data_IF_909382205616
#
_entry.id   IF_909382205616
#
_cell.length_a   1.000
_cell.length_b   1.000
_cell.length_c   1.000
_cell.angle_alpha   90.00
_cell.angle_beta   90.00
_cell.angle_gamma   90.00
#
_symmetry.space_group_name_H-M   'P 1'
#
loop_
_entity.id
_entity.type
_entity.pdbx_description
1 polymer ?
#
# COMPACT_ATOMS: atom_id res chain seq x y z
N UNK A 1 -22.14 23.96 -3.62
CA UNK A 1 -21.01 23.02 -3.10
C UNK A 1 -19.64 23.20 -4.14
N UNK A 2 -18.73 23.49 -2.77
CA UNK A 2 -17.43 24.16 -3.58
C UNK A 2 -16.66 23.20 -3.14
N UNK A 3 -15.37 22.69 -4.33
CA UNK A 3 -14.62 21.73 -4.48
C UNK A 3 -13.81 22.12 -3.62
N UNK A 4 -13.14 23.04 -3.21
CA UNK A 4 -12.02 23.46 -2.14
C UNK A 4 -12.38 22.12 -0.89
N UNK A 5 -13.27 22.34 -0.17
CA UNK A 5 -13.55 21.67 0.65
C UNK A 5 -13.55 19.98 0.73
N UNK A 6 -13.75 19.61 -0.86
CA UNK A 6 -13.29 18.21 -0.64
C UNK A 6 -11.49 18.20 -0.97
N UNK A 7 -11.28 18.89 -1.69
CA UNK A 7 -9.42 19.05 -1.94
C UNK A 7 -9.06 18.91 -0.21
N UNK A 8 -9.35 20.17 0.28
CA UNK A 8 -8.98 19.81 2.12
C UNK A 8 -9.38 18.04 2.69
N UNK A 9 -10.85 18.08 2.53
CA UNK A 9 -10.84 16.31 2.93
C UNK A 9 -9.73 15.45 2.64
N UNK A 10 -9.66 15.43 1.27
CA UNK A 10 -8.37 14.84 0.38
C UNK A 10 -7.05 14.78 0.75
N UNK A 11 -6.79 16.53 1.29
CA UNK A 11 -5.61 16.26 2.11
C UNK A 11 -5.23 15.75 3.56
N UNK A 12 -6.61 15.92 4.31
CA UNK A 12 -6.74 15.70 6.08
C UNK A 12 -6.52 13.72 5.44
N UNK A 13 -7.34 13.39 4.81
CA UNK A 13 -7.09 11.61 4.38
C UNK A 13 -6.04 10.99 4.23
N UNK A 14 -4.29 12.02 4.30
CA UNK A 14 -3.79 11.34 3.53
C UNK A 14 -2.50 11.25 4.91
N UNK A 15 -2.90 12.54 6.22
CA UNK A 15 -2.55 12.49 7.30
C UNK A 15 -2.44 10.98 7.95
N UNK A 16 -3.30 9.64 7.90
CA UNK A 16 -3.67 8.09 8.20
C UNK A 16 -2.96 7.51 7.37
N UNK A 17 -1.75 7.87 6.12
CA UNK A 17 -1.20 6.98 5.96
C UNK A 17 -0.54 6.14 6.69
N UNK A 18 -0.31 4.99 6.27
CA UNK A 18 0.57 4.01 7.01
C UNK A 18 0.11 3.90 8.57
N UNK A 19 -0.50 4.16 8.74
CA UNK A 19 -1.48 3.86 10.38
C UNK A 19 -3.12 3.21 10.14
N UNK A 20 -3.34 3.29 9.04
CA UNK A 20 -5.15 3.00 9.04
C UNK A 20 -5.07 1.67 8.63
N UNK A 21 -4.08 0.92 7.90
CA UNK A 21 -4.01 -0.35 7.27
C UNK A 21 -4.69 -1.39 7.81
N UNK A 22 -5.87 -2.41 7.81
CA UNK A 22 -6.11 -2.36 6.43
C UNK A 22 -7.83 -1.67 5.80
N UNK A 23 -7.90 -0.42 7.44
CA UNK A 23 -9.07 0.79 6.61
C UNK A 23 -8.43 1.64 5.82
N UNK A 24 -9.83 2.07 5.09
CA UNK A 24 -9.36 3.16 3.54
C UNK A 24 -8.92 4.00 4.69
N UNK A 25 -8.29 5.42 4.02
CA UNK A 25 -7.93 6.53 3.93
C UNK A 25 -9.14 7.36 3.67
N UNK A 26 -9.84 8.31 4.90
CA UNK A 26 -10.95 8.75 4.77
C UNK A 26 -10.37 10.81 5.43
N UNK A 27 -10.63 11.07 5.04
CA UNK A 27 -11.13 12.40 5.54
C UNK A 27 -12.61 13.34 5.39
N UNK A 28 -13.04 14.42 6.78
CA UNK A 28 -14.00 14.89 6.57
C UNK A 28 -14.36 16.54 6.92
N UNK A 29 -14.94 17.55 6.66
CA UNK A 29 -14.66 18.62 6.34
C UNK A 29 -16.20 18.67 7.02
N UNK A 30 -16.06 20.13 7.84
CA UNK A 30 -17.36 20.33 8.24
C UNK A 30 -17.95 22.02 7.80
N UNK A 31 -18.60 22.31 6.85
CA UNK A 31 -18.87 23.98 6.94
C UNK A 31 -19.66 24.28 6.89
N UNK A 32 -20.46 25.56 7.55
CA UNK A 32 -21.17 26.23 7.84
C UNK A 32 -20.92 27.89 7.05
N UNK A 33 -21.91 28.50 6.77
CA UNK A 33 -21.95 29.70 5.54
C UNK A 33 -20.51 30.03 4.88
N UNK A 34 -20.00 28.84 4.30
CA UNK A 34 -18.85 29.04 3.78
C UNK A 34 -17.41 28.74 4.56
N UNK A 35 -17.58 28.72 5.78
CA UNK A 35 -16.67 28.57 6.86
C UNK A 35 -15.83 27.20 7.30
N UNK A 36 -14.88 26.86 7.19
CA UNK A 36 -14.57 25.70 7.76
C UNK A 36 -14.90 25.79 9.64
N UNK A 37 -15.91 24.81 9.99
CA UNK A 37 -15.82 24.89 11.50
C UNK A 37 -15.76 23.29 12.19
N UNK A 38 -15.26 22.46 11.52
CA UNK A 38 -14.47 21.09 12.27
C UNK A 38 -13.99 20.38 10.46
N UNK A 39 -12.58 19.94 11.31
CA UNK A 39 -12.32 18.86 10.29
C UNK A 39 -11.61 17.66 11.04
N UNK A 40 -11.55 16.64 10.13
CA UNK A 40 -11.44 15.30 11.00
C UNK A 40 -10.45 14.00 9.87
N UNK A 41 -9.96 13.17 9.91
CA UNK A 41 -9.86 12.02 9.04
C UNK A 41 -9.32 10.96 10.49
N UNK A 42 -9.40 9.64 9.31
CA UNK A 42 -9.26 8.22 10.14
C UNK A 42 -7.70 8.07 10.71
N UNK A 43 -7.71 8.53 11.29
CA UNK A 43 -6.26 8.26 12.89
C UNK A 43 -5.30 7.13 12.62
N UNK A 44 -5.61 6.08 12.97
CA UNK A 44 -5.53 4.74 12.68
C UNK A 44 -6.51 3.26 12.99
N UNK A 45 -5.71 1.98 12.63
CA UNK A 45 -6.52 1.11 12.58
C UNK A 45 -7.14 0.90 14.15
N UNK A 46 -8.56 0.41 14.05
CA UNK A 46 -9.56 0.46 14.86
C UNK A 46 -10.00 1.58 15.32
N UNK A 47 -9.46 2.92 15.21
CA UNK A 47 -9.76 4.37 15.91
C UNK A 47 -11.08 4.64 15.22
N UNK A 48 -11.34 6.00 15.85
CA UNK A 48 -13.01 6.71 15.38
C UNK A 48 -12.40 7.21 14.06
N UNK A 49 -13.96 6.67 13.23
CA UNK A 49 -13.56 7.80 11.78
C UNK A 49 -13.26 8.66 11.46
N UNK A 50 -13.22 9.16 10.36
CA UNK A 50 -13.23 10.40 9.82
C UNK A 50 -14.40 11.56 10.45
N UNK A 51 -15.46 11.76 10.35
CA UNK A 51 -16.97 11.94 10.38
C UNK A 51 -16.67 12.08 12.26
N UNK A 52 -16.31 11.20 12.53
CA UNK A 52 -16.54 11.41 14.04
C UNK A 52 -15.22 11.84 14.87
N UNK A 53 -14.22 12.30 14.21
CA UNK A 53 -13.62 12.63 14.44
C UNK A 53 -13.48 14.03 14.21
N UNK A 54 -13.94 14.42 13.05
CA UNK A 54 -14.47 15.92 13.02
C UNK A 54 -15.32 16.41 14.04
N UNK A 55 -16.79 15.10 14.34
CA UNK A 55 -17.60 15.90 15.26
C UNK A 55 -16.97 16.20 16.66
N UNK A 56 -15.71 15.76 16.81
CA UNK A 56 -15.42 15.71 18.39
C UNK A 56 -14.05 16.52 18.22
N UNK A 57 -13.96 17.45 16.99
CA UNK A 57 -13.06 18.62 16.72
C UNK A 57 -13.83 20.09 17.16
N UNK A 58 -15.38 19.73 17.10
CA UNK A 58 -16.32 21.65 17.67
C UNK A 58 -16.95 21.41 18.56
N UNK A 59 -17.35 22.29 19.35
CA UNK A 59 -18.38 22.25 20.16
C UNK A 59 -19.39 22.98 19.51
N UNK A 60 -19.53 23.66 18.06
CA UNK A 60 -20.52 24.45 17.70
C UNK A 60 -21.74 23.09 17.15
N UNK A 61 -23.22 24.03 17.18
CA UNK A 61 -24.07 23.15 16.69
C UNK A 61 -24.07 22.83 15.01
N UNK A 62 -24.10 21.53 14.91
CA UNK A 62 -24.10 21.68 13.56
C UNK A 62 -25.41 21.29 12.33
N UNK A 63 -26.58 21.78 13.55
CA UNK A 63 -27.95 21.62 12.39
C UNK A 63 -27.61 22.56 11.46
N UNK A 64 -28.11 21.93 10.18
CA UNK A 64 -27.87 22.82 8.63
C UNK A 64 -26.63 22.85 8.20
N UNK A 65 -25.78 22.44 8.69
CA UNK A 65 -24.46 22.38 8.56
C UNK A 65 -23.97 21.67 7.02
N UNK A 66 -23.05 21.72 6.34
CA UNK A 66 -22.74 20.67 5.30
C UNK A 66 -21.70 19.80 5.45
N UNK A 67 -21.79 18.82 5.24
CA UNK A 67 -20.27 17.41 5.16
C UNK A 67 -19.41 17.49 3.98
N UNK A 68 -18.67 17.24 4.40
CA UNK A 68 -17.50 16.99 2.83
C UNK A 68 -16.79 15.83 3.53
N UNK A 69 -17.08 14.58 2.54
CA UNK A 69 -16.18 13.21 3.46
C UNK A 69 -15.89 12.40 1.88
N UNK A 70 -14.36 11.78 2.20
CA UNK A 70 -13.48 10.80 1.18
C UNK A 70 -14.74 10.51 0.82
N UNK A 71 -14.95 9.51 1.63
CA UNK A 71 -15.50 8.03 0.83
C UNK A 71 -17.19 7.97 1.65
N UNK A 72 -17.91 7.28 1.25
CA UNK A 72 -19.21 6.65 1.43
C UNK A 72 -19.61 6.46 3.44
N UNK A 73 -20.15 7.36 3.78
CA UNK A 73 -19.75 6.89 5.96
C UNK A 73 -20.68 5.34 6.02
N UNK A 74 -19.98 5.13 6.63
CA UNK A 74 -20.25 3.91 7.01
C UNK A 74 -21.46 3.49 7.31
N UNK A 75 -22.28 2.16 7.35
CA UNK A 75 -23.90 2.03 7.25
C UNK A 75 -24.06 0.71 8.29
N UNK A 76 -23.35 -0.01 8.73
CA UNK A 76 -22.99 -1.15 10.07
C UNK A 76 -22.69 -0.73 11.01
N UNK A 77 -23.56 -1.68 12.11
CA UNK A 77 -23.02 -1.70 13.25
C UNK A 77 -21.99 -2.56 13.84
N UNK A 78 -20.57 -1.79 14.14
CA UNK A 78 -19.30 -1.81 14.76
C UNK A 78 -19.47 -2.42 16.22
N UNK A 79 -18.25 -2.02 16.49
CA UNK A 79 -18.53 -1.22 17.74
C UNK A 79 -19.01 -0.12 18.64
N UNK A 80 -19.26 0.55 17.30
CA UNK A 80 -19.51 1.88 16.98
C UNK A 80 -21.39 2.51 16.53
N UNK A 81 -21.96 2.96 16.55
CA UNK A 81 -22.93 3.72 15.27
C UNK A 81 -21.98 3.81 14.52
N UNK A 82 -22.85 3.70 13.12
CA UNK A 82 -22.71 3.66 12.17
C UNK A 82 -22.41 5.13 11.95
N UNK A 83 -21.75 5.54 11.29
CA UNK A 83 -21.18 7.05 10.64
C UNK A 83 -22.47 7.87 10.37
N UNK A 84 -23.25 7.36 9.22
CA UNK A 84 -24.42 7.93 8.41
C UNK A 84 -25.73 8.22 9.46
N UNK A 85 -25.31 7.39 10.81
CA UNK A 85 -26.38 7.74 11.38
C UNK A 85 -26.43 8.62 12.22
N UNK A 86 -24.95 8.91 12.91
CA UNK A 86 -24.41 9.95 13.77
C UNK A 86 -24.56 11.42 12.82
N UNK A 87 -23.91 11.12 11.63
CA UNK A 87 -24.80 12.43 10.53
C UNK A 87 -26.09 12.64 11.11
N UNK A 88 -27.00 11.69 10.61
CA UNK A 88 -28.38 12.57 10.82
C UNK A 88 -28.44 13.11 12.40
N UNK A 89 -27.98 12.30 13.18
CA UNK A 89 -27.96 12.57 14.97
C UNK A 89 -28.06 14.57 14.63
N UNK A 90 -26.33 14.86 13.96
CA UNK A 90 -25.74 16.14 14.34
C UNK A 90 -26.80 17.01 13.62
N UNK A 91 -27.67 16.56 12.76
CA UNK A 91 -28.34 17.75 11.85
C UNK A 91 -27.88 18.42 10.84
N UNK A 92 -26.76 17.21 10.31
CA UNK A 92 -26.27 17.85 8.84
C UNK A 92 -27.42 18.05 8.08
N UNK A 93 -27.45 18.99 6.69
CA UNK A 93 -28.10 19.44 6.29
C UNK A 93 -28.44 18.64 4.52
N UNK A 94 -26.72 18.57 4.23
CA UNK A 94 -26.01 18.12 3.27
C UNK A 94 -24.74 17.34 3.17
N UNK A 95 -24.72 16.24 2.37
CA UNK A 95 -23.29 15.90 2.34
C UNK A 95 -22.80 15.42 1.18
N UNK A 96 -21.53 15.63 0.84
CA UNK A 96 -20.76 15.26 -0.39
C UNK A 96 -19.67 14.58 -0.35
N UNK A 97 -19.73 13.44 -1.23
CA UNK A 97 -19.04 12.57 -0.79
C UNK A 97 -17.81 12.11 -2.18
N UNK A 98 -16.86 11.77 -1.87
CA UNK A 98 -15.96 11.84 -2.57
C UNK A 98 -15.82 9.94 -3.56
N UNK A 99 -16.18 8.98 -2.92
CA UNK A 99 -16.42 7.74 -3.74
C UNK A 99 -17.74 7.13 -2.69
N UNK A 100 -18.12 6.44 -3.43
CA UNK A 100 -18.85 5.56 -2.82
C UNK A 100 -17.83 4.43 -2.38
N UNK A 101 -19.01 3.53 -1.04
CA UNK A 101 -17.98 2.40 -0.82
C UNK A 101 -17.81 0.90 -2.08
N UNK A 102 -16.47 0.49 -1.73
CA UNK A 102 -16.32 0.02 -3.02
C UNK A 102 -16.56 -1.67 -2.59
N UNK A 103 -16.69 -1.75 -1.93
CA UNK A 103 -17.60 -3.45 -1.13
C UNK A 103 -19.08 -3.10 -1.52
N UNK A 104 -19.53 -3.96 -2.79
CA UNK A 104 -20.76 -4.34 -3.18
C UNK A 104 -22.07 -4.27 -2.09
N UNK A 105 -21.52 -5.46 -1.04
CA UNK A 105 -22.21 -5.81 0.37
C UNK A 105 -22.68 -4.37 0.96
N UNK A 106 -22.00 -2.57 0.80
CA UNK A 106 -21.59 -1.69 1.26
C UNK A 106 -22.57 -0.58 0.65
N UNK A 107 -21.78 -0.81 -0.63
CA UNK A 107 -22.07 0.11 -1.29
C UNK A 107 -23.64 1.14 -1.42
N UNK A 108 -23.61 2.20 -1.00
CA UNK A 108 -25.04 3.03 -1.62
C UNK A 108 -25.76 2.96 -0.26
N UNK A 109 -26.02 1.94 0.91
CA UNK A 109 -26.29 1.85 2.23
C UNK A 109 -26.16 3.20 3.18
N UNK A 110 -25.11 3.37 3.01
CA UNK A 110 -25.02 4.34 4.02
C UNK A 110 -25.47 6.00 3.28
N UNK A 111 -25.42 6.13 1.84
CA UNK A 111 -25.70 7.19 1.30
C UNK A 111 -27.38 7.16 1.14
N UNK A 112 -28.14 5.84 1.06
CA UNK A 112 -29.46 5.26 1.98
C UNK A 112 -29.92 5.74 3.06
N UNK A 113 -29.48 5.72 3.70
CA UNK A 113 -29.60 6.16 5.25
C UNK A 113 -29.65 7.54 5.48
N UNK A 114 -28.92 8.20 5.02
CA UNK A 114 -28.69 9.45 5.14
C UNK A 114 -29.81 10.13 3.94
N UNK A 115 -30.35 9.98 2.64
CA UNK A 115 -31.51 10.52 2.13
C UNK A 115 -32.89 9.83 2.43
N UNK A 116 -33.21 8.98 3.49
CA UNK A 116 -34.09 8.40 3.66
C UNK A 116 -34.67 9.00 5.32
N UNK A 117 -33.37 10.29 5.38
CA UNK A 117 -33.74 11.25 6.69
C UNK A 117 -33.69 12.36 6.53
N UNK A 118 -34.08 12.67 5.30
CA UNK A 118 -33.81 14.24 4.64
C UNK A 118 -32.49 14.70 4.37
N UNK A 119 -31.85 13.96 4.46
CA UNK A 119 -30.18 14.46 3.88
C UNK A 119 -30.13 14.80 2.27
N UNK A 120 -29.58 15.53 1.98
CA UNK A 120 -29.64 15.80 0.54
C UNK A 120 -28.16 15.36 0.20
N UNK A 121 -28.02 14.48 -0.54
CA UNK A 121 -26.44 13.61 -0.79
C UNK A 121 -26.13 13.68 -2.08
N UNK A 122 -24.87 14.01 -2.57
CA UNK A 122 -24.09 14.23 -3.63
C UNK A 122 -22.78 13.44 -3.93
N UNK A 123 -22.48 12.68 -4.65
CA UNK A 123 -21.87 11.45 -4.74
C UNK A 123 -20.90 11.32 -6.44
N UNK A 124 -19.60 11.51 -5.86
CA UNK A 124 -18.31 11.36 -7.27
C UNK A 124 -17.69 12.69 -7.54
N UNK A 125 -17.31 13.43 -5.93
CA UNK A 125 -16.49 14.64 -6.42
C UNK A 125 -15.38 14.21 -5.89
N UNK A 126 -14.62 14.90 -6.90
CA UNK A 126 -12.73 14.46 -7.19
C UNK A 126 -12.74 12.81 -6.74
N UNK A 127 -13.74 12.17 -7.62
CA UNK A 127 -13.61 10.52 -7.16
C UNK A 127 -12.75 9.65 -7.82
N UNK A 128 -12.05 10.17 -8.83
CA UNK A 128 -10.48 9.64 -9.55
C UNK A 128 -9.57 10.20 -8.60
N UNK A 129 -9.21 11.00 -8.10
CA UNK A 129 -8.43 11.57 -7.02
C UNK A 129 -8.55 10.59 -5.65
N UNK A 130 -9.72 10.32 -5.02
CA UNK A 130 -9.50 10.02 -3.76
C UNK A 130 -10.11 8.51 -3.92
N UNK A 131 -10.36 7.55 -5.36
CA UNK A 131 -9.90 6.23 -5.92
C UNK A 131 -8.61 5.89 -5.65
N UNK A 132 -7.55 7.14 -5.98
CA UNK A 132 -6.26 6.84 -6.19
C UNK A 132 -5.37 6.69 -5.31
N UNK A 133 -5.80 7.62 -3.90
CA UNK A 133 -5.37 7.75 -2.72
C UNK A 133 -5.91 6.10 -2.12
N UNK A 134 -7.04 5.60 -2.09
CA UNK A 134 -7.42 4.38 -1.48
C UNK A 134 -7.42 3.45 -2.80
N UNK A 135 -6.42 3.45 -3.44
CA UNK A 135 -6.00 2.10 -4.26
C UNK A 135 -6.03 1.19 -3.55
N UNK A 136 -5.24 1.18 -2.66
CA UNK A 136 -4.72 -0.26 -2.32
C UNK A 136 -6.16 -1.16 -1.30
N UNK A 137 -6.59 -0.15 -0.44
CA UNK A 137 -8.68 -0.42 0.12
C UNK A 137 -9.05 -0.90 -1.10
N UNK A 138 -9.28 -0.52 -1.92
CA UNK A 138 -10.38 -0.44 -3.06
C UNK A 138 -10.04 -1.89 -3.53
N UNK A 139 -8.60 -2.44 -3.88
CA UNK A 139 -7.83 -3.77 -4.40
C UNK A 139 -8.50 -4.41 -3.46
N UNK A 140 -8.08 -4.66 -2.60
CA UNK A 140 -7.99 -5.28 -1.10
C UNK A 140 -9.42 -6.09 -0.53
N UNK A 141 -10.61 -4.88 -0.25
CA UNK A 141 -11.59 -5.33 0.10
C UNK A 141 -12.32 -6.06 -1.50
N UNK A 142 -12.36 -5.92 -2.62
CA UNK A 142 -13.03 -6.35 -3.58
C UNK A 142 -12.36 -7.80 -3.74
N UNK A 143 -11.17 -7.73 -3.69
CA UNK A 143 -10.67 -8.79 -4.15
C UNK A 143 -9.71 -10.27 -2.81
N UNK A 144 -10.15 -9.60 -1.80
CA UNK A 144 -9.30 -10.16 -0.70
C UNK A 144 -7.66 -9.99 -0.97
N UNK A 145 -7.24 -9.79 -1.93
CA UNK A 145 -6.00 -9.94 -2.65
C UNK A 145 -5.06 -8.15 -2.42
N UNK A 146 -3.63 -8.70 -2.11
CA UNK A 146 -2.86 -7.57 -1.68
C UNK A 146 -2.70 -6.38 -2.98
N UNK A 147 -2.27 -5.20 -2.98
CA UNK A 147 -1.97 -4.37 -3.10
C UNK A 147 -0.10 -4.63 -3.60
N UNK A 148 -0.20 -5.09 -4.89
CA UNK A 148 1.70 -5.04 -4.91
C UNK A 148 2.29 -4.05 -5.89
N UNK A 149 2.92 -3.32 -5.38
CA UNK A 149 4.06 -2.55 -5.85
C UNK A 149 5.64 -3.20 -5.86
N UNK A 150 5.53 -3.22 -7.46
CA UNK A 150 7.21 -3.29 -7.41
C UNK A 150 8.18 -2.00 -7.93
N UNK A 151 8.94 -1.92 -7.04
CA UNK A 151 9.53 -0.63 -6.97
C UNK A 151 10.99 -1.45 -7.65
N UNK A 152 11.68 -0.70 -8.49
CA UNK A 152 13.16 -0.39 -8.61
C UNK A 152 14.21 0.59 -9.14
N UNK A 153 15.39 0.14 -8.68
CA UNK A 153 16.72 1.61 -9.12
C UNK A 153 17.47 1.07 -9.64
N UNK A 154 17.67 1.77 -10.41
CA UNK A 154 18.72 1.30 -12.09
C UNK A 154 19.32 3.12 -12.39
N UNK A 155 20.32 2.41 -12.79
CA UNK A 155 21.38 3.58 -14.00
C UNK A 155 20.37 3.54 -15.22
N UNK A 156 20.77 4.42 -16.12
CA UNK A 156 20.42 5.23 -17.56
C UNK A 156 20.35 3.92 -18.33
N UNK A 157 21.42 2.80 -18.02
CA UNK A 157 21.53 1.98 -19.07
C UNK A 157 20.67 0.58 -18.65
N UNK A 158 19.94 0.79 -17.41
CA UNK A 158 19.35 -0.40 -16.60
C UNK A 158 20.05 -1.47 -16.29
N UNK A 159 20.93 -1.10 -15.10
CA UNK A 159 21.36 -1.83 -14.41
C UNK A 159 21.39 -1.31 -12.86
N UNK A 160 21.21 -2.44 -11.51
CA UNK A 160 20.65 -2.52 -10.43
C UNK A 160 21.85 -2.97 -9.57
N UNK A 161 22.71 -3.31 -9.96
CA UNK A 161 24.10 -3.51 -9.60
C UNK A 161 25.03 -3.37 -10.94
N UNK A 162 26.70 -3.68 -10.51
CA UNK A 162 27.68 -3.86 -11.41
C UNK A 162 27.79 -5.67 -11.71
N UNK A 163 28.55 -6.01 -12.06
CA UNK A 163 29.15 -7.59 -12.38
C UNK A 163 29.32 -8.16 -11.02
N UNK A 164 30.50 -7.41 -9.90
CA UNK A 164 30.43 -7.70 -8.87
C UNK A 164 29.42 -7.74 -7.95
N UNK A 165 28.66 -6.99 -8.25
CA UNK A 165 27.21 -6.93 -7.43
C UNK A 165 27.22 -5.53 -6.79
N UNK A 166 28.21 -4.76 -6.35
CA UNK A 166 27.96 -3.18 -6.32
C UNK A 166 27.30 -2.43 -6.65
N UNK A 167 26.00 -1.96 -5.94
CA UNK A 167 25.06 -1.35 -5.84
C UNK A 167 24.61 -0.31 -5.08
N UNK A 168 26.33 -0.16 -4.35
CA UNK A 168 25.73 1.13 -3.56
C UNK A 168 26.16 2.69 -3.67
N UNK A 169 25.74 3.52 -4.31
CA UNK A 169 24.46 3.90 -4.92
C UNK A 169 23.97 4.55 -5.58
N UNK A 170 23.24 3.71 -6.41
CA UNK A 170 22.70 3.72 -7.65
C UNK A 170 22.03 5.19 -7.15
N UNK A 171 20.77 5.09 -6.97
CA UNK A 171 19.52 6.19 -6.74
C UNK A 171 20.07 6.99 -5.67
N UNK A 172 19.47 8.67 -5.80
CA UNK A 172 20.04 9.55 -4.79
C UNK A 172 19.20 9.33 -3.65
N UNK A 173 19.67 10.27 -2.64
CA UNK A 173 18.94 10.31 -1.51
C UNK A 173 17.14 10.97 -1.09
N UNK A 174 16.88 11.64 -2.19
CA UNK A 174 15.57 11.97 -2.34
C UNK A 174 15.00 10.45 -2.99
N UNK A 175 15.51 9.87 -3.37
CA UNK A 175 14.87 8.48 -4.15
C UNK A 175 14.84 7.36 -2.99
N UNK A 176 15.83 7.45 -2.09
CA UNK A 176 15.72 6.54 -0.80
C UNK A 176 14.80 7.20 0.06
N UNK A 177 14.56 7.95 0.14
CA UNK A 177 13.78 8.66 1.05
C UNK A 177 12.61 8.64 0.85
N UNK A 178 11.57 8.47 -0.83
CA UNK A 178 10.41 7.90 -1.36
C UNK A 178 10.69 6.71 -0.66
N UNK A 179 11.45 5.59 -1.20
CA UNK A 179 11.22 4.05 -0.83
C UNK A 179 10.90 3.98 0.52
N UNK A 180 11.37 4.79 1.65
CA UNK A 180 10.83 4.98 3.01
C UNK A 180 9.32 5.19 3.18
N UNK A 181 9.00 6.31 2.61
CA UNK A 181 7.40 6.99 2.53
C UNK A 181 7.08 5.30 1.97
N UNK A 182 7.29 4.89 0.93
CA UNK A 182 6.35 3.65 -0.09
C UNK A 182 6.80 2.66 1.73
N UNK A 183 7.76 2.13 2.22
CA UNK A 183 7.47 0.66 3.52
C UNK A 183 6.83 1.71 4.51
N UNK A 184 6.59 3.17 4.98
CA UNK A 184 5.79 3.40 5.73
C UNK A 184 4.22 2.88 5.43
N UNK A 185 3.87 3.29 3.85
CA UNK A 185 2.49 3.40 3.82
C UNK A 185 2.03 2.37 3.03
N UNK A 186 2.65 1.37 3.14
CA UNK A 186 2.36 -0.27 2.42
C UNK A 186 2.44 -1.26 3.98
N UNK A 187 1.28 -2.24 3.96
CA UNK A 187 1.50 -3.10 4.91
C UNK A 187 3.02 -4.55 4.99
N UNK A 188 3.37 -4.58 3.86
CA UNK A 188 4.47 -5.31 4.03
C UNK A 188 5.50 -5.17 2.40
N UNK A 189 6.61 -5.76 2.66
CA UNK A 189 7.74 -5.66 1.94
C UNK A 189 8.36 -7.04 1.89
N UNK A 190 8.52 -7.12 0.26
CA UNK A 190 8.79 -8.58 -0.09
C UNK A 190 10.64 -8.50 -0.95
N UNK A 191 11.34 -9.00 -0.32
CA UNK A 191 12.48 -9.38 -0.77
C UNK A 191 12.56 -11.29 -0.96
N UNK A 192 13.59 -11.31 -2.04
CA UNK A 192 14.36 -12.80 -2.21
C UNK A 192 15.17 -12.88 -0.87
N UNK A 193 15.35 -14.36 -0.89
CA UNK A 193 16.75 -14.91 0.34
C UNK A 193 17.81 -14.67 -0.04
N UNK A 194 18.55 -14.29 -1.67
CA UNK A 194 19.46 -13.90 -1.83
C UNK A 194 19.77 -12.15 -1.39
N UNK A 195 18.73 -11.32 -1.68
CA UNK A 195 18.61 -9.89 -1.05
C UNK A 195 19.53 -10.39 0.67
N UNK A 196 18.94 -11.00 1.16
CA UNK A 196 18.85 -11.00 2.68
C UNK A 196 20.56 -11.26 2.92
N UNK A 197 20.88 -12.60 2.19
CA UNK A 197 22.12 -13.11 2.28
C UNK A 197 23.65 -12.61 1.97
N UNK A 198 23.10 -11.52 1.21
CA UNK A 198 23.57 -10.33 0.49
C UNK A 198 23.68 -9.20 1.21
N UNK A 199 23.21 -8.69 1.41
CA UNK A 199 22.60 -7.36 2.04
C UNK A 199 22.60 -7.15 3.62
N UNK A 200 22.29 -8.60 4.72
CA UNK A 200 21.59 -8.13 5.62
C UNK A 200 20.84 -7.14 6.21
N UNK A 201 20.07 -6.80 4.89
CA UNK A 201 18.98 -5.62 5.53
C UNK A 201 18.22 -5.68 6.54
N UNK A 202 17.93 -4.27 6.95
CA UNK A 202 16.81 -4.36 8.12
C UNK A 202 15.11 -4.37 7.55
N UNK A 203 15.27 -4.12 6.43
CA UNK A 203 13.50 -3.67 5.46
C UNK A 203 12.43 -2.79 6.03
N UNK A 204 13.26 -1.91 7.32
CA UNK A 204 12.30 -1.04 7.93
C UNK A 204 12.23 0.54 7.15
N UNK A 205 11.42 1.37 7.91
CA UNK A 205 10.95 2.32 7.86
C UNK A 205 12.10 3.32 8.26
N UNK A 206 12.59 4.31 7.93
CA UNK A 206 13.68 5.26 8.04
C UNK A 206 12.91 6.63 7.88
N UNK A 207 12.60 6.73 8.67
CA UNK A 207 11.85 8.73 8.44
C UNK A 207 12.18 9.36 9.05
N UNK A 208 12.72 10.54 9.02
CA UNK A 208 12.73 11.45 10.11
C UNK A 208 11.99 11.89 11.32
N UNK A 209 10.76 11.91 11.17
CA UNK A 209 9.24 11.97 11.84
C UNK A 209 8.79 10.57 12.59
N UNK A 210 10.01 9.27 12.25
CA UNK A 210 9.70 8.09 12.46
C UNK A 210 8.10 7.32 11.03
N UNK A 211 7.93 6.38 11.87
CA UNK A 211 6.57 5.56 10.66
C UNK A 211 6.65 4.19 11.27
N UNK A 212 5.71 3.40 10.44
CA UNK A 212 4.83 2.10 10.81
C UNK A 212 6.37 1.16 9.96
N UNK A 213 6.99 0.27 10.42
CA UNK A 213 7.86 -0.37 9.63
C UNK A 213 6.41 -1.76 8.75
N UNK A 214 7.33 -2.20 7.71
CA UNK A 214 6.05 -2.79 7.29
C UNK A 214 6.36 -4.47 7.69
N UNK A 215 5.60 -5.22 6.85
CA UNK A 215 5.81 -6.98 7.33
C UNK A 215 6.56 -7.07 6.80
N UNK A 216 7.92 -8.16 7.12
CA UNK A 216 9.39 -8.56 5.99
C UNK A 216 8.69 -9.65 5.46
N UNK A 217 8.47 -9.87 4.65
CA UNK A 217 8.36 -10.99 3.69
C UNK A 217 9.31 -11.29 2.93
N UNK A 218 9.95 -12.53 3.41
CA UNK A 218 11.18 -13.22 2.67
C UNK A 218 11.07 -14.35 1.91
N UNK A 219 11.54 -15.08 0.66
CA UNK A 219 11.01 -15.71 -0.24
C UNK A 219 12.13 -16.33 -0.50
N UNK A 220 12.19 -17.64 0.54
CA UNK A 220 13.24 -18.77 0.74
C UNK A 220 12.74 -19.72 0.60
N UNK A 221 12.85 -20.58 -0.77
CA UNK A 221 12.24 -21.86 -1.04
C UNK A 221 12.65 -22.99 -0.09
N UNK A 222 14.03 -23.02 0.01
CA UNK A 222 15.04 -24.03 0.83
C UNK A 222 15.11 -23.54 2.71
N UNK A 223 14.32 -22.31 3.14
CA UNK A 223 14.78 -22.05 4.54
C UNK A 223 16.54 -21.29 4.68
N UNK A 224 17.10 -21.28 3.52
CA UNK A 224 18.62 -20.97 4.02
C UNK A 224 19.01 -19.99 4.69
N UNK A 225 17.82 -18.76 5.05
CA UNK A 225 18.04 -17.82 6.16
C UNK A 225 18.92 -17.91 7.32
N UNK A 226 20.08 -17.17 7.25
CA UNK A 226 20.37 -17.42 8.78
C UNK A 226 20.04 -16.71 9.49
N UNK A 227 20.02 -17.15 11.12
CA UNK A 227 19.33 -17.11 11.98
C UNK A 227 19.86 -15.74 12.91
N UNK A 228 20.73 -15.48 12.68
CA UNK A 228 21.34 -13.94 12.94
C UNK A 228 21.23 -12.90 11.87
N UNK A 229 20.35 -13.21 11.06
CA UNK A 229 20.22 -12.26 9.93
C UNK A 229 19.39 -10.98 10.53
N UNK A 230 19.58 -9.72 10.31
CA UNK A 230 19.29 -8.65 10.64
C UNK A 230 17.21 -8.42 10.83
N UNK A 231 16.87 -8.59 9.90
CA UNK A 231 15.35 -9.22 9.69
C UNK A 231 15.23 -10.18 10.29
N UNK A 232 15.93 -10.95 11.38
CA UNK A 232 15.06 -11.58 12.68
C UNK A 232 15.54 -11.14 13.85
N UNK A 233 16.22 -9.94 14.05
CA UNK A 233 17.06 -9.97 14.89
C UNK A 233 16.32 -8.33 15.18
N UNK A 234 15.68 -8.04 15.17
CA UNK A 234 15.29 -6.50 14.93
C UNK A 234 14.48 -6.32 16.23
N UNK A 235 14.37 -5.00 16.69
CA UNK A 235 13.42 -4.32 17.79
C UNK A 235 12.32 -3.14 16.94
N UNK A 236 11.05 -4.24 16.30
CA UNK A 236 9.84 -4.02 15.79
C UNK A 236 8.62 -4.85 16.30
N UNK A 237 7.62 -3.94 15.68
CA UNK A 237 6.25 -4.92 16.23
C UNK A 237 6.10 -5.24 14.83
N UNK A 238 6.39 -5.10 13.36
CA UNK A 238 6.28 -5.82 12.36
C UNK A 238 6.57 -7.08 12.56
N UNK A 239 6.15 -8.50 11.80
CA UNK A 239 6.86 -9.51 11.71
C UNK A 239 7.44 -9.63 10.84
N UNK A 240 8.38 -11.01 10.66
CA UNK A 240 8.96 -11.27 9.67
C UNK A 240 8.53 -12.56 9.34
N UNK A 241 8.11 -12.81 7.68
CA UNK A 241 7.28 -14.16 7.77
C UNK A 241 8.36 -14.32 6.18
N UNK A 242 8.67 -15.76 6.68
CA UNK A 242 9.10 -16.75 5.45
C UNK A 242 8.59 -17.62 4.69
N UNK A 243 8.06 -17.49 3.39
CA UNK A 243 7.97 -18.30 2.70
C UNK A 243 8.69 -19.33 2.24
N UNK A 244 8.29 -20.91 2.18
CA UNK A 244 8.99 -21.43 2.06
C UNK A 244 8.29 -22.56 0.79
N UNK A 245 8.98 -24.01 0.60
CA UNK A 245 8.35 -24.91 -0.38
C UNK A 245 7.81 -25.91 0.70
N UNK A 246 7.40 -27.18 0.31
CA UNK A 246 7.47 -28.31 1.06
C UNK A 246 8.48 -28.84 1.16
N UNK A 247 9.07 -30.01 2.38
CA UNK A 247 10.55 -30.75 2.85
C UNK A 247 11.60 -29.56 2.91
N UNK A 248 11.04 -29.05 3.89
CA UNK A 248 12.29 -28.09 5.18
C UNK A 248 12.45 -28.77 6.23
N UNK A 249 13.45 -28.48 6.62
CA UNK A 249 13.76 -29.32 8.32
C UNK A 249 13.00 -28.29 9.76
N UNK A 250 12.71 -29.31 9.63
CA UNK A 250 11.52 -29.06 10.88
C UNK A 250 12.47 -28.17 12.48
N UNK A 251 13.49 -28.45 12.59
CA UNK A 251 14.02 -27.90 13.89
C UNK A 251 14.52 -26.51 13.44
N UNK A 252 14.92 -26.03 12.02
CA UNK A 252 14.89 -24.66 11.33
C UNK A 252 13.83 -23.90 11.76
N UNK A 253 12.86 -24.72 11.02
CA UNK A 253 11.24 -23.92 11.68
C UNK A 253 11.28 -23.76 12.95
N UNK A 254 11.30 -24.72 13.59
CA UNK A 254 10.87 -24.25 15.01
C UNK A 254 12.21 -23.18 16.12
N UNK A 255 13.68 -22.75 15.27
CA UNK A 255 14.06 -21.77 15.75
C UNK A 255 13.91 -20.85 14.80
N UNK A 256 12.99 -20.62 13.99
CA UNK A 256 12.55 -19.41 13.11
C UNK A 256 11.24 -18.75 14.10
N UNK A 257 10.64 -19.37 14.71
CA UNK A 257 9.50 -19.69 15.52
C UNK A 257 9.78 -19.17 16.81
N UNK A 258 11.23 -19.01 17.60
CA UNK A 258 11.42 -18.54 18.73
C UNK A 258 12.08 -17.49 18.07
N UNK A 259 12.31 -17.19 17.25
CA UNK A 259 12.47 -15.61 17.05
C UNK A 259 11.01 -14.72 16.38
N UNK A 260 10.15 -15.56 16.72
CA UNK A 260 8.67 -15.11 16.33
C UNK A 260 8.58 -15.06 14.97
N UNK A 261 9.46 -15.50 13.85
CA UNK A 261 8.96 -15.39 12.72
C UNK A 261 7.89 -16.23 12.49
N UNK A 262 7.10 -15.75 11.32
CA UNK A 262 5.94 -16.81 10.73
C UNK A 262 6.74 -17.65 9.99
N UNK A 263 6.65 -18.94 9.34
CA UNK A 263 6.88 -19.58 8.46
C UNK A 263 5.07 -19.77 7.97
N UNK A 264 4.98 -19.78 6.50
CA UNK A 264 4.69 -20.26 5.91
C UNK A 264 4.90 -21.46 4.54
N UNK A 265 4.44 -22.39 4.32
CA UNK A 265 4.83 -23.00 3.35
C UNK A 265 3.86 -23.31 2.47
N UNK A 266 4.79 -23.07 1.13
CA UNK A 266 3.42 -23.13 -0.14
C UNK A 266 3.67 -24.59 -0.83
N UNK A 267 2.83 -24.26 -1.66
CA UNK A 267 2.94 -25.41 -2.96
C UNK A 267 4.56 -24.63 -3.24
N UNK A 268 5.35 -25.72 -4.22
CA UNK A 268 6.72 -25.36 -4.92
C UNK A 268 5.83 -25.70 -6.56
N UNK A 269 6.57 -24.28 -7.26
CA UNK A 269 6.22 -24.15 -8.31
C UNK A 269 7.63 -24.11 -9.16
N UNK A 270 8.30 -24.75 -9.89
CA UNK A 270 9.39 -25.07 -10.68
C UNK A 270 10.51 -24.94 -9.38
N UNK A 271 10.25 -25.87 -8.20
CA UNK A 271 10.88 -25.91 -6.75
C UNK A 271 11.24 -24.38 -6.35
N UNK A 272 10.22 -23.46 -6.97
CA UNK A 272 10.17 -22.13 -6.16
C UNK A 272 9.03 -21.86 -5.35
N UNK A 273 9.07 -20.83 -4.26
CA UNK A 273 7.37 -20.03 -3.62
C UNK A 273 6.18 -20.37 -4.83
N UNK A 274 5.08 -20.32 -4.75
CA UNK A 274 3.83 -20.13 -5.57
C UNK A 274 3.79 -18.61 -5.14
N UNK A 275 3.92 -17.46 -5.92
CA UNK A 275 3.38 -16.66 -5.34
C UNK A 275 2.08 -16.10 -5.50
N UNK A 276 1.24 -16.58 -6.28
CA UNK A 276 -0.10 -16.51 -6.21
C UNK A 276 -0.80 -17.05 -4.79
N UNK A 277 -0.47 -18.13 -4.85
CA UNK A 277 -0.64 -18.70 -3.52
C UNK A 277 -0.21 -17.71 -1.53
N UNK A 278 1.22 -17.57 -2.02
CA UNK A 278 1.58 -16.36 -1.05
C UNK A 278 0.64 -15.19 -0.85
N UNK A 279 0.58 -14.78 -1.97
CA UNK A 279 -0.23 -13.03 -1.88
C UNK A 279 -1.61 -13.22 -1.28
N UNK A 280 -2.07 -14.74 -1.80
CA UNK A 280 -3.81 -14.89 -1.37
C UNK A 280 -3.62 -15.40 0.33
N UNK A 281 -2.40 -15.98 0.96
CA UNK A 281 -2.74 -16.45 2.42
C UNK A 281 -2.10 -15.20 2.93
N UNK A 282 -0.96 -14.17 2.34
CA UNK A 282 -0.85 -13.19 3.15
C UNK A 282 -2.41 -11.90 2.81
N UNK A 283 -3.08 -11.94 2.42
CA UNK A 283 -4.51 -10.92 2.19
C UNK A 283 -5.45 -11.77 3.25
N UNK A 284 -5.45 -13.12 3.74
CA UNK A 284 -5.77 -13.93 4.67
C UNK A 284 -5.66 -13.31 6.29
N UNK A 285 -4.67 -12.49 6.08
CA UNK A 285 -3.71 -12.34 6.96
C UNK A 285 -4.04 -10.90 7.40
N UNK A 286 -4.75 -10.17 6.38
CA UNK A 286 -5.29 -8.72 6.59
C UNK A 286 -3.38 -7.88 6.49
N UNK A 287 -2.70 -8.63 5.41
CA UNK A 287 -2.45 -7.79 4.46
C UNK A 287 -2.47 -7.39 3.46
N UNK A 288 -3.05 -5.97 3.30
CA UNK A 288 -3.69 -5.45 2.32
C UNK A 288 -2.84 -5.26 1.18
N UNK A 289 -1.40 -5.10 1.18
CA UNK A 289 -0.69 -4.13 0.38
C UNK A 289 0.91 -4.78 0.31
N UNK A 290 1.66 -4.75 -0.71
CA UNK A 290 2.81 -5.52 -0.59
C UNK A 290 3.72 -4.29 -1.54
N UNK A 291 5.33 -3.93 -0.54
CA UNK A 291 6.23 -3.58 -1.71
C UNK A 291 7.40 -4.68 -2.67
N UNK A 292 7.35 -4.83 -3.18
CA UNK A 292 8.27 -5.62 -3.72
C UNK A 292 9.73 -4.87 -4.25
N UNK A 293 10.74 -4.92 -3.16
CA UNK A 293 12.04 -4.71 -3.32
C UNK A 293 13.08 -5.62 -3.41
N UNK A 294 12.81 -6.31 -4.44
CA UNK A 294 13.18 -7.50 -5.04
C UNK A 294 14.41 -7.50 -5.86
N UNK A 295 15.40 -8.86 -5.79
CA UNK A 295 16.43 -9.28 -6.57
C UNK A 295 15.54 -8.73 -8.25
N UNK A 296 16.26 -9.13 -8.89
CA UNK A 296 16.32 -8.93 -11.04
C UNK A 296 15.08 -10.41 -11.09
N UNK A 297 15.50 -11.46 -10.77
CA UNK A 297 14.53 -12.97 -10.76
C UNK A 297 13.25 -12.54 -9.65
N UNK A 298 12.91 -11.94 -8.46
CA UNK A 298 11.86 -12.04 -7.66
C UNK A 298 10.87 -10.81 -8.19
N UNK A 299 11.37 -10.27 -9.12
CA UNK A 299 10.23 -9.13 -9.92
C UNK A 299 9.71 -9.14 -10.69
N UNK A 300 10.88 -10.19 -11.91
CA UNK A 300 10.53 -10.78 -13.25
C UNK A 300 8.99 -12.08 -12.69
N UNK A 301 9.78 -13.00 -11.90
CA UNK A 301 8.58 -14.41 -11.05
C UNK A 301 7.48 -13.30 -11.05
N UNK A 302 7.45 -12.48 -10.44
CA UNK A 302 5.79 -11.40 -9.72
C UNK A 302 5.24 -10.68 -11.08
N UNK A 303 6.00 -10.36 -12.10
CA UNK A 303 5.60 -9.87 -13.35
C UNK A 303 4.79 -10.65 -13.74
N UNK A 304 5.62 -12.11 -14.50
CA UNK A 304 5.55 -13.39 -15.34
C UNK A 304 3.93 -13.69 -14.61
N UNK A 305 3.64 -13.60 -13.31
CA UNK A 305 2.94 -14.01 -12.48
C UNK A 305 1.35 -13.51 -12.48
N UNK A 306 1.42 -11.99 -12.73
CA UNK A 306 0.64 -11.12 -13.37
C UNK A 306 0.42 -10.67 -11.83
N UNK A 307 0.67 -10.62 -10.89
CA UNK A 307 0.63 -10.24 -9.74
C UNK A 307 0.90 -8.72 -9.46
N UNK A 308 1.39 -8.11 -9.79
CA UNK A 308 2.01 -6.57 -9.54
C UNK A 308 1.07 -5.75 -10.47
N UNK A 309 0.74 -5.35 -9.76
CA UNK A 309 -0.43 -3.33 -10.02
C UNK A 309 0.32 -2.65 -10.63
N UNK A 310 1.61 -1.87 -10.08
CA UNK A 310 2.00 -0.73 -9.76
C UNK A 310 3.36 -1.29 -9.99
N UNK A 311 4.12 -0.38 -10.76
CA UNK A 311 5.57 -0.39 -11.29
C UNK A 311 5.92 0.86 -10.79
N UNK A 312 6.97 1.00 -9.85
CA UNK A 312 7.52 2.65 -9.42
C UNK A 312 9.08 2.08 -9.68
N UNK A 313 9.81 3.27 -10.81
CA UNK A 313 10.96 2.81 -11.29
C UNK A 313 11.82 4.15 -11.01
N UNK A 314 13.22 4.35 -10.65
CA UNK A 314 13.72 4.93 -9.99
C UNK A 314 15.01 5.09 -11.23
N UNK A 315 15.05 5.82 -12.20
CA UNK A 315 16.33 6.11 -13.13
C UNK A 315 17.39 7.15 -12.42
N UNK A 316 18.89 6.53 -12.00
CA UNK A 316 19.65 7.33 -11.80
C UNK A 316 20.58 7.90 -13.18
N UNK A 317 21.55 9.08 -13.19
CA UNK A 317 21.77 9.40 -14.43
C UNK A 317 23.27 8.92 -14.68
N UNK A 318 23.40 7.22 -14.14
CA UNK A 318 24.73 6.55 -13.96
C UNK A 318 24.48 5.52 -14.96
N UNK A 319 25.65 5.28 -16.09
CA UNK A 319 25.84 3.79 -16.53
C UNK A 319 27.02 3.09 -16.20
N UNK A 320 26.75 2.06 -16.33
CA UNK A 320 27.52 0.93 -15.80
C UNK A 320 28.14 -0.07 -17.30
N UNK A 321 27.31 -0.31 -17.87
CA UNK A 321 27.41 -1.23 -18.94
C UNK A 321 27.37 -2.98 -18.47
N UNK A 322 28.23 -3.52 -18.79
CA UNK A 322 28.55 -5.13 -18.85
C UNK A 322 27.14 -5.64 -18.62
N UNK A 323 27.39 -6.68 -19.63
CA UNK A 323 26.69 -7.67 -20.40
C UNK A 323 26.26 -8.59 -18.60
N UNK A 324 27.33 -9.31 -18.07
CA UNK A 324 27.08 -10.02 -16.89
C UNK A 324 26.24 -8.91 -15.36
N UNK A 325 26.32 -7.25 -15.68
CA UNK A 325 25.75 -6.86 -14.58
C UNK A 325 24.32 -6.83 -14.87
N UNK A 326 23.74 -6.51 -13.59
CA UNK A 326 22.37 -7.36 -13.13
C UNK A 326 21.34 -5.96 -13.50
N UNK A 327 20.16 -6.58 -14.34
CA UNK A 327 19.11 -5.97 -14.71
C UNK A 327 18.16 -5.67 -13.74
N UNK A 328 17.16 -5.15 -13.85
CA UNK A 328 16.11 -4.91 -12.80
C UNK A 328 14.73 -5.68 -12.52
N UNK A 329 14.83 -6.24 -13.75
CA UNK A 329 14.06 -8.07 -14.27
C UNK A 329 15.09 -8.92 -15.16
N UNK A 330 14.90 -9.69 -14.76
CA UNK A 330 15.70 -11.11 -14.97
C UNK A 330 14.95 -12.31 -14.77
N UNK A 331 15.03 -13.24 -16.04
CA UNK A 331 14.19 -14.28 -15.72
C UNK A 331 14.18 -14.49 -17.26
N UNK A 332 13.49 -15.49 -17.97
CA UNK A 332 12.80 -16.13 -18.89
C UNK A 332 12.81 -15.45 -19.82
N UNK A 333 12.11 -14.17 -19.57
CA UNK A 333 11.67 -12.99 -20.41
C UNK A 333 10.67 -13.30 -20.89
N UNK A 334 10.02 -12.27 -21.97
CA UNK A 334 9.11 -12.69 -23.51
C UNK A 334 9.35 -12.66 -24.85
N UNK A 335 9.44 -13.47 -25.24
CA UNK A 335 9.82 -13.91 -26.65
C UNK A 335 9.77 -12.93 -27.32
N UNK A 336 8.32 -11.93 -27.53
CA UNK A 336 8.25 -11.21 -28.06
C UNK A 336 7.96 -9.87 -27.88
N UNK A 337 7.81 -8.83 -28.29
CA UNK A 337 8.14 -7.59 -28.08
C UNK A 337 6.00 -6.79 -27.80
N UNK A 338 5.57 -7.64 -28.44
CA UNK A 338 4.07 -7.79 -28.46
C UNK A 338 3.88 -8.02 -26.94
N UNK A 339 4.05 -9.32 -26.55
CA UNK A 339 3.93 -9.80 -25.04
C UNK A 339 4.21 -8.97 -24.09
N UNK A 340 5.67 -8.09 -24.16
CA UNK A 340 6.01 -7.19 -23.66
C UNK A 340 5.17 -6.82 -22.03
N UNK A 341 5.37 -6.30 -20.67
CA UNK A 341 4.44 -5.55 -19.83
C UNK A 341 4.30 -4.19 -19.95
N UNK A 342 3.14 -3.91 -20.15
CA UNK A 342 3.15 -2.20 -20.65
C UNK A 342 2.28 -1.99 -20.11
N UNK A 343 3.28 -0.87 -19.10
CA UNK A 343 2.11 0.11 -18.32
C UNK A 343 1.28 1.28 -18.92
N UNK A 344 0.56 1.39 -18.24
CA UNK A 344 -0.35 2.71 -18.12
C UNK A 344 -0.34 3.80 -17.66
N UNK A 345 -1.14 4.24 -17.37
CA UNK A 345 -1.55 5.76 -16.80
C UNK A 345 -0.38 6.12 -15.98
N UNK A 346 0.82 6.16 -17.11
CA UNK A 346 2.54 6.97 -17.13
C UNK A 346 2.04 8.01 -16.20
N UNK A 347 3.22 8.10 -14.75
CA UNK A 347 3.22 9.49 -14.42
C UNK A 347 4.79 9.48 -14.29
N UNK A 348 5.50 10.53 -14.54
CA UNK A 348 6.89 10.78 -14.13
C UNK A 348 7.36 12.19 -13.43
N UNK A 349 8.06 11.92 -12.63
CA UNK A 349 8.77 13.24 -11.68
C UNK A 349 9.92 12.82 -11.57
N UNK A 350 10.44 13.99 -11.57
CA UNK A 350 11.73 14.47 -11.24
C UNK A 350 12.04 14.33 -9.48
N UNK A 351 13.44 13.78 -8.80
CA UNK A 351 13.55 13.39 -7.98
C UNK A 351 14.79 13.94 -8.04
N UNK A 352 15.19 15.04 -7.94
CA UNK A 352 16.48 15.67 -8.31
C UNK A 352 17.27 15.53 -9.70
N UNK A 353 18.60 14.51 -9.76
CA UNK A 353 18.79 13.90 -10.64
C UNK A 353 18.64 12.95 -11.36
N UNK A 354 17.60 12.05 -10.24
CA UNK A 354 17.00 10.81 -10.62
C UNK A 354 15.66 10.97 -11.43
N UNK A 355 15.12 10.52 -12.14
CA UNK A 355 13.89 10.23 -12.59
C UNK A 355 13.06 8.93 -12.60
N UNK A 356 11.80 9.21 -11.89
CA UNK A 356 10.85 8.59 -11.38
C UNK A 356 9.66 8.15 -12.70
N UNK A 357 9.44 6.75 -12.79
CA UNK A 357 8.33 6.72 -13.87
C UNK A 357 7.53 5.67 -12.59
N UNK A 358 6.59 5.72 -12.90
CA UNK A 358 5.61 4.81 -11.96
C UNK A 358 4.26 4.87 -12.80
N UNK A 359 3.25 3.60 -13.20
CA UNK A 359 2.48 3.12 -13.42
C UNK A 359 1.62 1.99 -13.51
N UNK A 360 0.85 1.69 -13.88
CA UNK A 360 0.08 0.36 -13.96
C UNK A 360 0.00 -1.12 -14.52
N UNK A 361 0.07 -1.97 -14.37
CA UNK A 361 -0.12 -3.44 -15.64
C UNK A 361 -1.61 -3.35 -15.77
N UNK A 362 -2.35 -3.25 -15.22
CA UNK A 362 -3.44 -3.71 -15.44
C UNK A 362 -4.36 -1.80 -15.16
N UNK A 363 -5.47 -1.76 -16.31
CA UNK A 363 -6.28 -0.72 -16.32
C UNK A 363 -7.75 -0.20 -15.06
N UNK A 364 -8.06 0.65 -15.22
CA UNK A 364 -9.17 0.94 -14.10
C UNK A 364 -10.45 -0.05 -14.79
N UNK A 365 -10.83 -1.24 -13.79
CA UNK A 365 -11.66 -1.88 -14.66
C UNK A 365 -12.82 -1.17 -13.46
#
# INVERSE_FOLDING_TARGET
MDIKYMKRAIELSKLGKGYTNPNPLVGAVIVRDGKIIAEGYHKYFGGDHAEINAFKNTKDDLKGAEMYVTLEPCSHYGKTPPCALEIVKKGISKVYIGMKDPNPKVSGKGIKILRDNNILVTSGILESEVKKINEVFIKYIKTKLPFIVLKTAMTLDGKIATKTGDSKWISNELSREYTHKLRHKLSGILVGIKTVLKDNPRLTTRLKEGGKDPERIILDSNLRIPLDSKVLNINSKAKTIIATTKNVDTKKIKALEQKQAIVIKTPSKDGKVDLKYLIKKLGDMDIDSILIEGGSTVNYSALNEGIVDKVISFISPKIIGGVEAKTPVGGRGKDLIVDAFKLKNIEIERFNEDIMIKGYLRGDN
#
